data_IF_067350954022
#
_entry.id   IF_067350954022
#
_cell.length_a   1.000
_cell.length_b   1.000
_cell.length_c   1.000
_cell.angle_alpha   90.00
_cell.angle_beta   90.00
_cell.angle_gamma   90.00
#
_symmetry.space_group_name_H-M   'P 1'
#
loop_
_entity.id
_entity.type
_entity.pdbx_description
1 polymer ?
#
# COMPACT_ATOMS: atom_id res chain seq x y z
N UNK A 1 19.54 10.57 1.85
CA UNK A 1 20.88 9.97 1.72
C UNK A 1 20.27 8.43 1.95
N UNK A 2 19.68 7.97 0.93
CA UNK A 2 18.96 6.47 0.80
C UNK A 2 20.40 5.59 0.92
N UNK A 3 20.74 4.85 1.75
CA UNK A 3 21.43 3.69 1.66
C UNK A 3 20.94 2.25 1.18
N UNK A 4 21.04 1.53 0.07
CA UNK A 4 20.74 0.42 -0.01
C UNK A 4 22.02 -0.66 -0.11
N UNK A 5 21.97 -1.80 0.44
CA UNK A 5 22.48 -2.93 1.22
C UNK A 5 22.27 -3.64 -0.05
N UNK A 6 23.39 -4.51 -0.91
CA UNK A 6 22.83 -5.79 -1.77
C UNK A 6 24.17 -6.23 -0.61
N UNK A 7 23.72 -7.83 -0.18
CA UNK A 7 25.13 -8.65 -0.03
C UNK A 7 25.41 -9.45 -1.29
N UNK A 8 26.38 -9.12 -1.93
CA UNK A 8 26.41 -10.41 -3.25
C UNK A 8 27.71 -11.33 -2.57
N UNK A 9 27.47 -12.25 -2.17
CA UNK A 9 28.71 -12.97 -1.81
C UNK A 9 29.64 -14.16 -2.86
N UNK A 10 30.36 -13.17 -3.58
CA UNK A 10 31.28 -13.92 -4.39
C UNK A 10 32.71 -13.16 -4.42
N UNK A 11 33.15 -11.76 -4.26
CA UNK A 11 34.27 -11.92 -4.48
C UNK A 11 35.30 -11.21 -3.41
N UNK A 12 36.63 -11.73 -3.53
CA UNK A 12 37.42 -11.37 -2.24
C UNK A 12 37.81 -10.33 -2.73
N UNK A 13 37.97 -9.12 -1.90
CA UNK A 13 38.71 -7.61 -1.73
C UNK A 13 37.99 -7.09 -1.55
N UNK A 14 36.45 -6.94 -0.83
CA UNK A 14 34.94 -6.13 -0.66
C UNK A 14 36.19 -5.28 1.40
N UNK A 15 36.26 -4.46 1.48
CA UNK A 15 36.80 -3.57 2.51
C UNK A 15 35.31 -3.47 3.34
N UNK A 16 34.95 -4.56 4.77
CA UNK A 16 33.31 -4.71 4.80
C UNK A 16 33.26 -2.85 5.65
N UNK A 17 32.77 -1.59 4.89
CA UNK A 17 32.19 -0.93 5.14
C UNK A 17 31.25 -0.79 6.39
N UNK A 18 31.21 -0.95 7.51
CA UNK A 18 30.26 -0.46 8.59
C UNK A 18 29.83 0.61 8.32
N UNK A 19 29.21 0.87 7.53
CA UNK A 19 28.05 2.34 8.46
C UNK A 19 27.34 1.93 9.39
N UNK A 20 27.25 2.30 10.99
CA UNK A 20 26.47 2.35 11.55
C UNK A 20 25.67 3.61 12.20
N UNK A 21 24.75 3.88 11.43
CA UNK A 21 24.44 5.36 11.47
C UNK A 21 23.24 4.92 12.83
N UNK A 22 23.59 6.54 14.08
CA UNK A 22 22.52 6.47 15.36
C UNK A 22 21.17 6.62 15.07
N UNK A 23 20.57 5.64 14.94
CA UNK A 23 18.97 5.99 14.93
C UNK A 23 18.79 6.71 16.17
N UNK A 24 17.90 8.40 16.09
CA UNK A 24 17.94 9.28 16.94
C UNK A 24 16.44 9.26 17.09
N UNK A 25 16.07 9.23 18.05
CA UNK A 25 14.59 9.16 18.44
C UNK A 25 14.17 10.66 17.74
N UNK A 26 13.49 11.01 16.78
CA UNK A 26 12.83 12.37 16.48
C UNK A 26 10.71 12.62 16.42
N UNK A 27 10.45 11.54 16.94
CA UNK A 27 9.27 11.24 16.94
C UNK A 27 8.53 13.09 17.98
N UNK A 28 8.86 13.10 18.80
CA UNK A 28 8.40 14.05 19.54
C UNK A 28 8.90 15.86 18.58
N UNK A 29 9.97 15.75 18.27
CA UNK A 29 10.01 16.67 17.56
C UNK A 29 9.13 16.90 16.21
N UNK A 30 8.62 15.83 15.75
CA UNK A 30 8.38 15.93 14.22
C UNK A 30 6.71 16.20 14.45
N UNK A 31 6.13 16.09 15.69
CA UNK A 31 4.39 15.81 16.11
C UNK A 31 3.85 15.28 15.39
N UNK A 32 4.37 14.07 15.23
CA UNK A 32 3.47 13.01 14.61
C UNK A 32 3.06 11.80 15.61
N UNK A 33 2.21 12.23 16.20
CA UNK A 33 1.94 11.30 17.33
C UNK A 33 0.37 10.58 16.15
N UNK A 34 1.01 8.94 16.57
CA UNK A 34 -0.05 8.12 16.17
C UNK A 34 -1.09 7.37 17.45
N UNK A 35 -2.39 7.21 17.56
CA UNK A 35 -2.31 5.92 18.74
C UNK A 35 -3.01 5.42 18.32
N UNK A 36 -2.31 3.66 18.32
CA UNK A 36 -2.95 2.40 17.98
C UNK A 36 -3.22 1.87 18.74
N UNK A 37 -4.24 2.26 19.59
CA UNK A 37 -5.81 1.76 20.81
C UNK A 37 -6.19 0.74 20.15
N UNK A 38 -5.96 -0.64 20.69
CA UNK A 38 -6.94 -1.77 20.60
C UNK A 38 -6.89 -2.23 19.15
N UNK A 39 -5.85 -2.00 18.66
CA UNK A 39 -5.56 -2.72 17.40
C UNK A 39 -5.27 -4.03 17.54
N UNK A 40 -5.78 -5.01 16.48
CA UNK A 40 -5.47 -6.26 15.90
C UNK A 40 -4.56 -6.38 15.31
N UNK A 41 -3.56 -7.58 15.17
CA UNK A 41 -2.31 -7.68 13.67
C UNK A 41 -2.09 -6.60 12.73
N UNK A 42 -1.67 -5.67 13.29
CA UNK A 42 -0.48 -4.12 12.77
C UNK A 42 -1.76 -3.48 11.67
N UNK A 43 -0.98 -2.63 11.54
CA UNK A 43 -1.62 -1.41 10.50
C UNK A 43 -0.41 -0.92 9.90
N UNK A 44 -1.02 -0.80 8.49
CA UNK A 44 -0.09 0.25 7.43
C UNK A 44 0.63 1.45 7.78
N UNK A 45 1.57 1.77 6.79
CA UNK A 45 2.59 3.10 6.42
C UNK A 45 2.85 3.27 4.85
N UNK A 46 2.10 4.03 4.47
CA UNK A 46 3.13 4.51 3.24
C UNK A 46 3.84 5.67 2.85
N UNK A 47 4.86 5.68 2.39
CA UNK A 47 5.46 6.56 2.04
C UNK A 47 5.47 6.52 0.68
N UNK A 48 5.44 8.27 -0.16
CA UNK A 48 5.16 8.06 -1.43
C UNK A 48 4.50 9.59 -1.63
N UNK A 49 5.69 10.37 -3.06
CA UNK A 49 5.48 11.53 -3.12
C UNK A 49 3.87 11.61 -4.13
N UNK A 50 2.66 12.18 -3.27
CA UNK A 50 1.60 12.16 -3.66
C UNK A 50 1.29 13.21 -4.33
N UNK A 51 1.78 14.07 -3.94
CA UNK A 51 1.22 16.00 -4.19
C UNK A 51 2.17 16.13 -5.25
N UNK A 52 3.44 15.47 -5.77
CA UNK A 52 4.42 15.41 -6.69
C UNK A 52 4.93 16.73 -6.99
N UNK A 53 5.23 17.38 -5.31
CA UNK A 53 6.32 18.46 -5.14
C UNK A 53 7.38 17.88 -5.20
N UNK A 54 7.93 16.42 -5.52
CA UNK A 54 9.34 15.71 -5.31
C UNK A 54 9.87 15.05 -3.50
N UNK A 55 9.06 15.50 -2.60
CA UNK A 55 9.70 14.91 -1.32
C UNK A 55 8.34 13.93 -1.43
N UNK A 56 8.81 13.28 -0.33
CA UNK A 56 8.06 11.53 0.17
C UNK A 56 7.21 12.53 0.95
N UNK A 57 5.89 11.77 1.04
CA UNK A 57 4.87 12.24 2.13
C UNK A 57 4.66 11.30 2.63
N UNK A 58 3.78 11.36 3.44
CA UNK A 58 3.52 10.35 4.47
C UNK A 58 2.43 9.80 5.16
N UNK A 59 1.77 8.52 4.32
CA UNK A 59 0.51 8.13 4.91
C UNK A 59 0.22 6.77 6.16
N UNK A 60 -0.42 7.12 7.17
CA UNK A 60 -0.83 6.06 7.95
C UNK A 60 -2.14 5.46 8.13
N UNK A 61 -1.85 4.36 8.36
CA UNK A 61 -3.26 3.35 8.41
C UNK A 61 -3.84 3.87 9.69
N UNK A 62 -5.03 3.21 10.18
CA UNK A 62 -5.87 3.27 11.69
C UNK A 62 -6.55 2.17 11.86
N UNK A 63 -6.51 1.92 12.75
CA UNK A 63 -7.54 0.19 13.36
C UNK A 63 -8.88 0.83 13.38
N UNK A 64 -8.91 2.12 14.22
CA UNK A 64 -10.01 2.49 14.82
C UNK A 64 -10.29 4.35 14.73
N UNK A 65 -10.00 4.57 13.54
CA UNK A 65 -10.11 6.31 13.64
C UNK A 65 -9.69 6.66 12.17
N UNK A 66 -9.22 7.97 11.75
CA UNK A 66 -9.12 8.52 10.56
C UNK A 66 -7.61 7.77 10.21
N UNK A 67 -7.33 7.62 8.36
CA UNK A 67 -6.05 7.58 7.90
C UNK A 67 -5.83 8.90 8.36
N UNK A 68 -4.07 8.89 8.47
CA UNK A 68 -3.52 10.59 8.29
C UNK A 68 -2.96 10.40 7.29
N UNK A 69 -2.57 11.72 6.84
CA UNK A 69 -2.19 11.98 5.98
C UNK A 69 -1.05 13.46 6.10
N UNK A 70 -0.03 13.54 5.48
CA UNK A 70 1.42 14.15 6.09
C UNK A 70 2.01 14.77 5.02
N UNK A 71 1.99 16.03 4.51
CA UNK A 71 3.45 16.03 3.31
C UNK A 71 4.57 16.44 3.83
N UNK A 72 5.63 15.93 3.02
CA UNK A 72 7.11 16.20 3.26
C UNK A 72 7.31 17.68 2.94
N UNK A 73 8.24 18.04 3.75
CA UNK A 73 8.50 19.55 3.24
C UNK A 73 9.98 19.70 3.48
N UNK A 74 10.83 18.26 3.61
CA UNK A 74 12.45 18.38 3.66
C UNK A 74 13.20 18.21 4.91
N UNK A 75 12.50 18.77 6.11
CA UNK A 75 12.63 18.63 7.18
C UNK A 75 11.78 17.70 8.07
N UNK A 76 10.46 17.50 7.83
CA UNK A 76 9.59 16.80 8.80
C UNK A 76 8.33 16.77 7.93
N UNK A 77 6.94 17.02 8.42
CA UNK A 77 6.06 16.69 8.02
C UNK A 77 4.47 17.30 8.64
N UNK A 78 4.17 17.64 7.69
CA UNK A 78 2.83 18.24 8.05
C UNK A 78 1.83 17.76 7.90
N UNK A 79 1.17 18.04 8.86
CA UNK A 79 -0.54 17.15 8.64
C UNK A 79 -1.30 17.48 7.85
N UNK A 80 -2.05 17.04 7.11
CA UNK A 80 -3.08 17.13 5.28
C UNK A 80 -4.21 16.75 5.57
N UNK A 81 -5.03 17.10 5.12
CA UNK A 81 -6.42 16.54 5.01
C UNK A 81 -6.70 16.67 3.34
N UNK A 82 -7.04 15.11 3.08
CA UNK A 82 -7.34 14.78 1.98
C UNK A 82 -8.93 14.88 1.53
N UNK A 83 -9.25 15.11 2.47
CA UNK A 83 -10.81 15.87 2.67
C UNK A 83 -11.32 14.30 1.96
N UNK A 84 -11.21 13.01 2.27
CA UNK A 84 -11.94 11.47 1.82
C UNK A 84 -13.64 11.64 2.92
N UNK A 85 -14.32 10.37 2.33
CA UNK A 85 -15.31 10.34 2.95
C UNK A 85 -14.61 9.41 4.16
N UNK A 86 -15.89 9.54 5.46
CA UNK A 86 -15.66 8.82 6.58
C UNK A 86 -15.55 7.28 6.61
N UNK A 87 -14.39 6.60 6.48
CA UNK A 87 -14.67 5.14 6.83
C UNK A 87 -13.88 4.68 8.21
N UNK A 88 -14.51 4.23 9.03
CA UNK A 88 -14.46 4.35 10.77
C UNK A 88 -13.89 2.87 10.68
N UNK A 89 -13.05 2.20 9.75
CA UNK A 89 -12.95 0.62 9.46
C UNK A 89 -11.54 0.16 9.87
N UNK A 90 -11.25 -0.66 10.20
CA UNK A 90 -9.87 -1.25 10.75
C UNK A 90 -8.55 -1.67 9.60
N UNK A 91 -8.29 0.08 8.87
CA UNK A 91 -7.33 0.15 7.38
C UNK A 91 -6.13 -0.95 8.08
N UNK A 92 -5.82 -1.30 6.91
CA UNK A 92 -4.54 -2.36 7.26
C UNK A 92 -3.50 -2.58 5.81
N UNK A 93 -3.40 -2.00 5.23
CA UNK A 93 -2.42 -1.48 4.13
C UNK A 93 -2.88 0.21 3.52
N UNK A 94 -1.72 0.92 2.95
CA UNK A 94 -2.19 2.26 2.39
C UNK A 94 -1.27 2.09 1.08
N UNK A 95 -1.65 1.89 0.29
CA UNK A 95 -0.99 2.09 -1.05
C UNK A 95 -1.04 3.30 -1.85
N UNK A 96 0.09 4.03 -2.52
CA UNK A 96 -0.07 4.90 -3.45
C UNK A 96 0.74 4.66 -4.80
N UNK A 97 -0.33 4.26 -5.81
CA UNK A 97 0.64 4.03 -7.19
C UNK A 97 -0.04 4.92 -8.65
N UNK A 98 0.25 5.07 -9.58
CA UNK A 98 -0.71 5.66 -10.62
C UNK A 98 -1.32 4.49 -11.28
N UNK A 99 -2.40 4.45 -10.79
CA UNK A 99 -2.86 3.06 -11.07
C UNK A 99 -4.05 3.59 -12.18
N UNK A 100 -4.54 4.63 -13.12
CA UNK A 100 -4.96 5.12 -14.19
C UNK A 100 -3.86 5.20 -15.49
N UNK A 101 -3.09 5.17 -14.73
CA UNK A 101 -1.71 5.55 -15.70
C UNK A 101 -1.53 6.99 -16.07
N UNK A 102 -1.98 7.54 -15.80
CA UNK A 102 -1.96 9.26 -16.00
C UNK A 102 -1.07 10.19 -15.74
N UNK A 103 0.02 9.69 -14.77
CA UNK A 103 1.39 10.35 -14.22
C UNK A 103 0.89 10.93 -12.61
N UNK A 104 -0.40 10.62 -12.39
CA UNK A 104 -0.27 11.12 -10.26
C UNK A 104 -0.65 10.07 -10.07
N UNK A 105 -0.92 10.14 -8.41
CA UNK A 105 -0.54 9.12 -7.52
C UNK A 105 -2.05 9.10 -6.74
N UNK A 106 -2.49 7.76 -7.38
CA UNK A 106 -3.87 6.82 -6.51
C UNK A 106 -3.72 6.29 -5.38
N UNK A 107 -4.76 6.07 -4.70
CA UNK A 107 -5.07 5.59 -3.36
C UNK A 107 -5.50 4.31 -3.20
N UNK A 108 -5.08 3.77 -3.02
CA UNK A 108 -5.73 1.89 -2.37
C UNK A 108 -5.36 1.41 -0.75
N UNK A 109 -6.87 1.24 -0.80
CA UNK A 109 -6.98 0.71 1.44
C UNK A 109 -7.37 -0.60 1.12
N UNK A 110 -6.62 -1.32 1.92
CA UNK A 110 -7.06 -2.54 2.05
C UNK A 110 -7.93 -2.73 3.98
N UNK A 111 -9.07 -3.24 4.46
CA UNK A 111 -9.73 -3.25 5.11
C UNK A 111 -9.45 -4.53 6.19
N UNK A 112 -9.73 -4.97 7.07
CA UNK A 112 -10.06 -6.22 8.06
C UNK A 112 -11.57 -6.65 8.14
N UNK A 113 -12.80 -5.80 7.75
CA UNK A 113 -13.79 -6.42 8.25
C UNK A 113 -14.88 -5.12 7.06
N UNK A 114 -14.49 -4.63 6.07
CA UNK A 114 -15.10 -3.70 5.00
C UNK A 114 -14.26 -4.53 3.93
N UNK A 115 -15.17 -3.80 3.14
CA UNK A 115 -14.53 -4.28 1.49
C UNK A 115 -13.29 -2.71 1.57
N UNK A 116 -12.34 -3.12 0.22
CA UNK A 116 -11.25 -2.54 0.26
C UNK A 116 -11.52 -0.96 -1.08
N UNK A 117 -10.85 -0.19 -0.61
CA UNK A 117 -11.35 1.13 -1.55
C UNK A 117 -10.12 1.47 -2.55
N UNK A 118 -10.68 1.74 -3.35
CA UNK A 118 -9.56 2.36 -4.66
C UNK A 118 -9.98 3.97 -4.46
N UNK A 119 -9.06 4.81 -4.75
CA UNK A 119 -9.72 6.22 -5.09
C UNK A 119 -8.83 6.80 -5.73
N UNK A 120 -9.09 7.06 -7.24
CA UNK A 120 -8.45 7.58 -8.29
C UNK A 120 -8.58 9.27 -8.04
N UNK A 121 -7.34 9.79 -8.51
CA UNK A 121 -6.92 11.47 -8.13
C UNK A 121 -7.14 11.77 -9.49
N UNK A 122 -8.18 12.98 -9.60
CA UNK A 122 -8.28 14.02 -10.44
C UNK A 122 -7.69 14.96 -10.54
N UNK A 123 -6.33 14.57 -10.44
CA UNK A 123 -5.41 15.91 -10.10
C UNK A 123 -5.66 16.81 -9.10
N UNK A 124 -5.12 17.35 -8.80
CA UNK A 124 -4.31 18.35 -7.44
C UNK A 124 -5.27 17.82 -6.08
N UNK A 125 -4.76 16.40 -5.92
CA UNK A 125 -5.72 15.21 -4.77
C UNK A 125 -6.76 15.73 -4.65
N UNK A 126 -7.57 15.67 -5.81
CA UNK A 126 -9.03 15.36 -6.10
C UNK A 126 -9.35 14.00 -5.95
N UNK A 127 -9.77 13.17 -4.85
CA UNK A 127 -10.11 11.94 -4.73
C UNK A 127 -11.39 11.49 -4.97
N UNK A 128 -11.38 10.81 -6.10
CA UNK A 128 -13.07 9.93 -6.67
C UNK A 128 -12.95 8.25 -5.92
N UNK A 129 -14.04 8.23 -5.30
CA UNK A 129 -14.21 6.52 -4.86
C UNK A 129 -14.45 6.09 -5.74
N UNK A 130 -14.04 4.70 -6.39
CA UNK A 130 -14.23 4.57 -7.85
C UNK A 130 -14.83 2.80 -7.08
N UNK A 131 -14.81 2.64 -5.86
CA UNK A 131 -14.37 0.89 -5.17
C UNK A 131 -15.24 -0.08 -5.28
N UNK A 132 -16.69 0.53 -5.94
CA UNK A 132 -17.72 0.15 -6.50
C UNK A 132 -17.70 -0.30 -8.00
N UNK A 133 -17.27 0.42 -8.69
CA UNK A 133 -17.20 0.32 -10.56
C UNK A 133 -15.80 -0.10 -10.92
N UNK A 134 -14.94 -0.62 -10.15
CA UNK A 134 -13.21 -1.02 -10.63
C UNK A 134 -13.35 -2.54 -11.01
N UNK A 135 -13.73 -3.17 -10.49
CA UNK A 135 -14.05 -4.68 -10.51
C UNK A 135 -13.59 -5.42 -9.61
N UNK A 136 -12.86 -4.22 -8.38
CA UNK A 136 -12.27 -5.13 -7.34
C UNK A 136 -13.25 -5.89 -6.77
N UNK A 137 -13.36 -6.65 -5.50
CA UNK A 137 -14.34 -7.29 -4.74
C UNK A 137 -15.11 -6.27 -3.23
N UNK A 138 -16.24 -6.35 -3.57
CA UNK A 138 -16.69 -5.40 -2.50
C UNK A 138 -17.41 -5.73 -1.32
N UNK A 139 -16.77 -7.40 -0.76
CA UNK A 139 -17.55 -7.99 -0.04
C UNK A 139 -16.60 -7.48 0.55
N UNK A 140 -16.97 -7.65 2.67
CA UNK A 140 -16.21 -7.39 3.33
C UNK A 140 -15.32 -8.94 3.99
N UNK A 141 -14.13 -8.77 3.32
CA UNK A 141 -13.14 -9.80 3.42
C UNK A 141 -11.93 -9.03 4.60
N UNK A 142 -11.29 -9.77 4.93
CA UNK A 142 -9.90 -9.69 5.78
C UNK A 142 -8.86 -9.39 4.91
N UNK A 143 -8.81 -8.30 4.11
CA UNK A 143 -7.53 -7.87 3.40
C UNK A 143 -6.88 -7.52 4.69
N UNK A 144 -5.50 -7.71 4.20
CA UNK A 144 -4.32 -6.66 5.41
C UNK A 144 -3.16 -6.23 4.45
N UNK A 145 -2.35 -7.10 4.04
CA UNK A 145 -1.38 -6.62 2.83
C UNK A 145 -1.28 -6.28 1.34
N UNK A 146 -1.68 -5.41 0.37
CA UNK A 146 -1.59 -5.63 -0.75
C UNK A 146 -0.11 -5.16 -1.61
N UNK A 147 -0.02 -5.47 -2.71
CA UNK A 147 0.92 -4.81 -4.05
C UNK A 147 0.55 -4.41 -5.24
N UNK A 148 1.04 -3.54 -5.78
CA UNK A 148 0.85 -3.22 -7.10
C UNK A 148 2.04 -3.74 -7.63
N UNK A 149 1.88 -3.96 -9.34
CA UNK A 149 2.73 -4.86 -10.00
C UNK A 149 2.31 -5.38 -11.40
N UNK A 150 3.35 -5.01 -12.63
CA UNK A 150 2.87 -5.34 -13.97
C UNK A 150 3.59 -6.70 -13.88
N UNK A 151 2.38 -7.79 -13.96
CA UNK A 151 2.85 -9.27 -13.81
C UNK A 151 3.16 -9.28 -15.80
N UNK A 152 2.47 -9.11 -16.34
CA UNK A 152 2.37 -9.90 -17.91
C UNK A 152 2.77 -8.66 -19.05
N UNK A 153 3.90 -7.59 -17.86
CA UNK A 153 4.69 -6.67 -18.77
C UNK A 153 3.61 -5.96 -19.92
N UNK A 154 2.52 -5.39 -19.66
CA UNK A 154 1.45 -4.73 -20.62
C UNK A 154 1.74 -3.29 -20.26
N UNK A 155 2.22 -2.21 -19.75
CA UNK A 155 2.79 -1.35 -18.85
C UNK A 155 1.95 -0.67 -17.78
N UNK A 156 0.31 -1.72 -17.55
CA UNK A 156 -0.87 -0.99 -16.70
C UNK A 156 -0.23 -2.18 -14.93
N UNK A 157 -0.77 -1.20 -14.16
CA UNK A 157 -0.22 -1.87 -13.07
C UNK A 157 -1.18 -2.87 -12.12
N UNK A 158 -1.02 -4.18 -12.10
CA UNK A 158 -2.33 -5.23 -11.63
C UNK A 158 -2.01 -5.38 -9.98
N UNK A 159 -3.15 -5.61 -9.31
CA UNK A 159 -3.26 -5.51 -8.32
C UNK A 159 -3.27 -6.65 -7.43
N UNK A 160 -2.89 -7.33 -6.58
CA UNK A 160 -2.58 -8.22 -5.40
C UNK A 160 -3.09 -8.11 -4.02
N UNK A 161 -4.03 -8.82 -3.63
CA UNK A 161 -4.73 -8.60 -2.21
C UNK A 161 -4.09 -9.41 -0.99
N UNK A 162 -3.50 -9.64 -0.29
CA UNK A 162 -3.38 -10.75 0.96
C UNK A 162 -4.63 -10.83 1.85
N UNK A 163 -5.25 -11.83 2.09
CA UNK A 163 -5.78 -12.05 3.01
C UNK A 163 -5.78 -13.05 4.19
N UNK A 164 -6.86 -13.36 5.48
CA UNK A 164 -6.46 -13.62 6.47
C UNK A 164 -7.88 -14.52 6.33
N UNK A 165 -7.91 -15.72 6.38
CA UNK A 165 -8.78 -16.78 5.79
C UNK A 165 -8.71 -17.05 8.01
N UNK A 166 -10.62 -17.17 7.93
CA UNK A 166 -11.30 -17.04 8.97
C UNK A 166 -12.43 -18.08 9.02
N UNK A 167 -12.33 -19.30 9.21
CA UNK A 167 -13.94 -20.13 9.21
C UNK A 167 -14.77 -20.06 8.19
N UNK A 168 -14.95 -18.65 8.09
CA UNK A 168 -16.30 -18.06 7.14
C UNK A 168 -15.86 -17.42 5.70
N UNK A 169 -14.80 -16.96 5.35
CA UNK A 169 -13.54 -16.67 4.89
C UNK A 169 -13.41 -17.75 3.17
N UNK A 170 -13.14 -17.25 2.18
CA UNK A 170 -13.34 -18.13 1.26
C UNK A 170 -11.58 -17.78 1.41
N UNK A 171 -10.44 -19.06 1.12
CA UNK A 171 -9.26 -19.27 1.57
C UNK A 171 -8.25 -19.22 0.54
N UNK A 172 -8.14 -17.92 -0.15
CA UNK A 172 -7.82 -17.69 -1.40
C UNK A 172 -7.39 -15.89 -0.99
N UNK A 173 -6.22 -15.58 -1.77
CA UNK A 173 -5.93 -14.10 -1.74
C UNK A 173 -6.42 -13.52 -3.70
N UNK A 174 -6.22 -12.42 -3.89
CA UNK A 174 -7.05 -11.78 -4.60
C UNK A 174 -5.49 -11.17 -5.59
N UNK A 175 -6.03 -11.18 -7.43
CA UNK A 175 -4.87 -11.57 -8.14
C UNK A 175 -6.32 -10.72 -8.83
N UNK A 176 -5.99 -9.74 -9.24
CA UNK A 176 -6.72 -8.59 -10.36
C UNK A 176 -5.65 -8.53 -11.29
N UNK A 177 -6.30 -8.65 -12.74
CA UNK A 177 -5.51 -7.63 -13.54
C UNK A 177 -6.30 -6.37 -14.38
N UNK A 178 -5.30 -5.28 -14.54
CA UNK A 178 -5.61 -4.18 -14.90
C UNK A 178 -6.55 -4.23 -16.41
N UNK A 179 -6.93 -3.42 -16.31
CA UNK A 179 -7.54 -3.00 -18.03
C UNK A 179 -7.66 -1.73 -18.16
N UNK A 180 -7.01 -0.98 -17.35
CA UNK A 180 -6.22 0.41 -17.54
C UNK A 180 -7.58 1.31 -16.98
N UNK A 181 -7.18 2.55 -17.17
CA UNK A 181 -8.05 3.72 -16.59
C UNK A 181 -8.65 3.48 -15.40
N UNK A 182 -7.87 2.74 -13.92
CA UNK A 182 -8.40 2.09 -12.72
C UNK A 182 -9.31 0.87 -12.79
N UNK A 183 -9.64 0.46 -13.70
CA UNK A 183 -10.47 -0.66 -13.65
C UNK A 183 -9.75 -2.16 -13.54
N UNK A 184 -9.86 -3.05 -13.22
CA UNK A 184 -9.64 -4.53 -12.93
C UNK A 184 -10.63 -5.50 -13.27
N UNK A 185 -9.94 -6.88 -14.03
CA UNK A 185 -11.10 -7.95 -13.94
C UNK A 185 -10.45 -9.10 -12.54
N UNK A 186 -10.71 -9.43 -12.18
CA UNK A 186 -10.48 -10.93 -11.17
C UNK A 186 -10.00 -12.05 -11.68
N UNK A 187 -8.61 -12.17 -11.85
CA UNK A 187 -7.78 -13.89 -12.45
C UNK A 187 -7.63 -14.16 -11.16
N UNK A 188 -8.13 -14.66 -10.00
CA UNK A 188 -7.04 -15.29 -9.23
C UNK A 188 -6.87 -16.61 -9.46
N UNK A 189 -7.93 -17.27 -9.84
CA UNK A 189 -7.98 -18.63 -10.66
C UNK A 189 -7.43 -19.51 -12.32
N UNK A 190 -6.61 -18.44 -12.77
CA UNK A 190 -6.26 -18.25 -13.44
C UNK A 190 -4.95 -18.75 -13.64
N UNK A 191 -4.25 -18.28 -12.72
CA UNK A 191 -2.62 -18.60 -11.60
C UNK A 191 -2.97 -19.61 -10.52
N UNK A 192 -2.26 -20.18 -10.00
CA UNK A 192 -2.06 -21.15 -8.78
C UNK A 192 -1.79 -20.31 -7.59
N UNK A 193 -2.43 -18.87 -7.78
CA UNK A 193 -3.02 -18.16 -7.04
C UNK A 193 -4.31 -18.66 -5.40
N UNK A 194 -4.83 -19.12 -6.42
CA UNK A 194 -6.84 -19.17 -5.84
C UNK A 194 -6.64 -20.32 -5.27
N UNK A 195 -5.37 -21.42 -5.17
CA UNK A 195 -5.10 -22.84 -4.42
C UNK A 195 -5.48 -22.00 -2.59
N UNK A 196 -6.30 -23.43 -1.62
CA UNK A 196 -6.45 -23.09 -0.55
C UNK A 196 -5.11 -22.44 0.30
N UNK A 197 -5.06 -21.15 0.55
CA UNK A 197 -3.44 -20.81 1.04
C UNK A 197 -4.10 -20.69 3.12
N UNK A 198 -2.77 -21.18 3.79
CA UNK A 198 -2.99 -20.50 5.14
C UNK A 198 -2.66 -19.47 5.00
N UNK A 199 -3.61 -18.38 6.16
CA UNK A 199 -3.09 -16.94 6.21
C UNK A 199 -2.08 -16.11 5.74
N UNK A 200 -2.69 -15.18 4.60
CA UNK A 200 -1.44 -13.94 4.39
C UNK A 200 -1.87 -12.44 4.86
N UNK A 201 -0.59 -11.88 5.29
CA UNK A 201 -0.61 -10.50 5.58
C UNK A 201 0.30 -9.42 4.76
N UNK A 202 1.20 -10.05 3.70
CA UNK A 202 1.75 -9.27 3.22
C UNK A 202 1.41 -9.45 1.92
N UNK A 203 1.84 -9.39 0.74
CA UNK A 203 2.29 -9.18 -1.07
C UNK A 203 3.48 -8.05 -0.99
N UNK A 204 4.62 -8.36 -1.84
CA UNK A 204 5.58 -7.16 -2.60
C UNK A 204 5.66 -7.96 -3.62
N UNK A 205 5.41 -6.65 -4.94
CA UNK A 205 5.99 -7.38 -6.08
C UNK A 205 7.50 -6.84 -6.05
N UNK A 206 8.29 -7.39 -7.07
CA UNK A 206 10.09 -7.32 -7.28
C UNK A 206 9.97 -7.63 -8.50
N UNK A 207 10.30 -6.70 -9.43
CA UNK A 207 11.34 -6.73 -10.88
C UNK A 207 12.23 -7.02 -10.59
N UNK A 208 12.65 -8.10 -11.23
CA UNK A 208 14.33 -8.49 -11.00
C UNK A 208 15.33 -8.75 -12.05
N UNK A 209 14.47 -8.62 -13.30
CA UNK A 209 15.51 -8.63 -14.72
C UNK A 209 15.24 -7.05 -15.56
N UNK A 210 16.10 -6.53 -15.31
CA UNK A 210 16.58 -5.02 -15.89
C UNK A 210 17.17 -5.77 -17.18
#
# INVERSE_FOLDING_TARGET
MVLAIALLSGLRGIQCVAAQAPFIDVSNALDIWTDHTGGYLGEGLSMADFNGDGLDDLSIAHHAGDLQFYLGDGEGFIAYDLNLPYYPNEAKCILWADIDNDGDQDLFITYRLAANRLFINEGDLQMTDVSSQCGIDQTNRRSFGACFGDYDNDGLLDLFVANYVSGQDPPFNELYHSLGDGYFEEVTFDFPMGEPLPQNFQGQWVDFNE
#
